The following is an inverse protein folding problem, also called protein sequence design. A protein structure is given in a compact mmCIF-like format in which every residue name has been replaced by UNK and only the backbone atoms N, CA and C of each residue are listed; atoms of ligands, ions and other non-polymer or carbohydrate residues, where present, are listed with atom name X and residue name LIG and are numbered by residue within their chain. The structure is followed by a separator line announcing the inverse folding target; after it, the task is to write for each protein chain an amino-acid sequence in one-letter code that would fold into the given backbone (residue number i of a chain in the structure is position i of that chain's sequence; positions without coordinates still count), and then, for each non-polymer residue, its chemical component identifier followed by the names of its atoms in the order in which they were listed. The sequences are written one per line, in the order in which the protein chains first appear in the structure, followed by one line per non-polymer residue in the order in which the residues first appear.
data_IF_264144130140
#
_entry.id   IF_264144130140
#
_cell.length_a   1.000
_cell.length_b   1.000
_cell.length_c   1.000
_cell.angle_alpha   90.00
_cell.angle_beta   90.00
_cell.angle_gamma   90.00
#
_symmetry.space_group_name_H-M   'P 1'
#
loop_
_entity.id
_entity.type
_entity.pdbx_description
1 polymer ?
#
# COMPACT_ATOMS: atom_id res chain seq x y z
N UNK A 1 17.63 14.53 -19.81
CA UNK A 1 17.77 13.74 -19.27
C UNK A 1 19.17 13.82 -18.25
N UNK A 2 20.35 13.71 -18.45
CA UNK A 2 22.02 13.47 -18.12
C UNK A 2 22.48 15.08 -18.24
N UNK A 3 22.07 15.77 -18.71
CA UNK A 3 22.79 17.45 -19.32
C UNK A 3 21.94 18.11 -17.86
N UNK A 4 20.87 17.57 -17.52
CA UNK A 4 19.90 18.32 -16.59
C UNK A 4 20.18 17.73 -14.84
N UNK A 5 20.72 16.61 -15.02
CA UNK A 5 21.56 15.79 -13.64
C UNK A 5 22.94 16.17 -13.61
N UNK A 6 23.45 16.76 -14.60
CA UNK A 6 25.02 17.52 -14.26
C UNK A 6 24.90 18.62 -13.79
N UNK A 7 23.85 19.68 -14.74
CA UNK A 7 23.73 20.99 -14.09
C UNK A 7 23.03 21.47 -12.87
N UNK A 8 22.79 20.26 -12.40
CA UNK A 8 22.58 20.40 -10.91
C UNK A 8 23.33 20.22 -10.02
N UNK A 9 24.17 19.02 -10.04
CA UNK A 9 25.66 18.98 -9.18
C UNK A 9 26.50 20.39 -9.29
N UNK A 10 26.30 21.29 -10.34
CA UNK A 10 27.06 21.96 -10.65
C UNK A 10 26.27 23.85 -9.61
N UNK A 11 25.34 23.33 -9.23
CA UNK A 11 24.61 24.26 -8.20
C UNK A 11 24.04 25.55 -9.16
N UNK A 12 23.68 25.14 -10.29
CA UNK A 12 23.23 26.42 -11.66
C UNK A 12 22.20 25.89 -12.03
N UNK A 13 20.81 25.16 -11.45
CA UNK A 13 19.40 24.83 -11.45
C UNK A 13 19.09 24.69 -10.34
N UNK A 14 18.15 26.06 -9.90
CA UNK A 14 17.13 26.02 -9.25
C UNK A 14 15.96 25.32 -9.74
N UNK A 15 15.20 24.43 -8.24
CA UNK A 15 14.38 23.41 -8.56
C UNK A 15 13.16 23.61 -9.18
N UNK A 16 12.72 24.98 -9.29
CA UNK A 16 11.32 25.78 -10.37
C UNK A 16 12.05 25.01 -12.10
N UNK A 17 13.16 25.37 -12.13
CA UNK A 17 13.29 25.21 -13.44
C UNK A 17 13.74 23.77 -13.84
N UNK A 18 13.80 23.12 -13.02
CA UNK A 18 13.82 21.40 -13.12
C UNK A 18 12.36 21.09 -13.14
N UNK A 19 11.39 21.56 -12.55
CA UNK A 19 9.94 21.37 -12.57
C UNK A 19 9.43 21.57 -13.94
N UNK A 20 9.96 22.88 -14.44
CA UNK A 20 9.74 23.66 -15.93
C UNK A 20 10.28 22.75 -17.02
N UNK A 21 11.22 22.20 -16.72
CA UNK A 21 11.97 21.10 -17.69
C UNK A 21 11.28 19.98 -17.81
N UNK A 22 10.51 19.55 -17.05
CA UNK A 22 10.11 18.07 -16.68
C UNK A 22 8.28 18.44 -17.68
N UNK A 23 8.26 19.86 -16.80
CA UNK A 23 6.76 19.84 -17.85
C UNK A 23 6.58 20.46 -19.01
N UNK A 24 7.72 20.88 -19.36
CA UNK A 24 7.79 21.05 -21.03
C UNK A 24 8.48 19.89 -22.04
N UNK A 25 9.38 18.97 -21.33
CA UNK A 25 9.45 17.28 -21.94
C UNK A 25 8.15 16.44 -22.15
N UNK A 26 7.34 16.90 -20.75
CA UNK A 26 5.64 16.42 -20.96
C UNK A 26 5.02 16.67 -22.07
N UNK A 27 4.85 17.70 -22.08
CA UNK A 27 4.46 18.74 -23.26
C UNK A 27 4.73 18.21 -25.03
N UNK A 28 6.31 18.43 -25.04
CA UNK A 28 7.22 18.30 -26.21
C UNK A 28 6.90 16.29 -26.60
N UNK A 29 6.67 15.20 -25.54
CA UNK A 29 6.54 14.02 -25.59
C UNK A 29 5.30 13.84 -26.30
N UNK A 30 4.15 14.14 -26.00
CA UNK A 30 2.46 14.24 -26.05
C UNK A 30 2.39 12.84 -25.61
N UNK A 31 1.92 12.84 -23.79
CA UNK A 31 1.61 11.40 -23.27
C UNK A 31 0.21 11.83 -23.53
N UNK A 32 -0.44 10.98 -24.37
CA UNK A 32 -1.85 11.09 -23.96
C UNK A 32 -2.55 11.31 -22.91
N UNK A 33 -2.44 12.34 -21.74
CA UNK A 33 -3.30 12.86 -20.96
C UNK A 33 -4.18 13.27 -20.92
N UNK A 34 -4.92 14.03 -22.23
CA UNK A 34 -6.36 14.12 -22.05
C UNK A 34 -7.09 13.27 -22.76
N UNK A 35 -6.37 12.51 -23.41
CA UNK A 35 -7.39 10.85 -23.95
C UNK A 35 -7.44 10.03 -22.95
N UNK A 36 -6.64 9.89 -22.07
CA UNK A 36 -6.39 8.93 -20.58
C UNK A 36 -7.49 9.95 -19.44
N UNK A 37 -7.24 10.72 -18.97
CA UNK A 37 -8.44 11.90 -18.76
C UNK A 37 -9.81 11.21 -19.22
N UNK A 38 -10.22 12.03 -20.51
CA UNK A 38 -11.36 11.83 -21.22
C UNK A 38 -11.98 10.11 -21.32
N UNK A 39 -10.82 9.53 -21.32
CA UNK A 39 -11.63 7.95 -21.35
C UNK A 39 -11.73 7.70 -19.87
N UNK A 40 -10.98 8.46 -19.00
CA UNK A 40 -11.21 7.91 -17.40
C UNK A 40 -12.58 8.44 -16.58
N UNK A 41 -13.03 9.42 -17.65
CA UNK A 41 -15.11 10.41 -17.30
C UNK A 41 -15.46 9.37 -17.97
N UNK A 42 -15.43 8.54 -19.15
CA UNK A 42 -15.79 8.12 -19.94
C UNK A 42 -16.10 6.56 -19.08
N UNK A 43 -15.67 5.95 -18.57
CA UNK A 43 -15.26 5.03 -17.94
C UNK A 43 -16.11 5.69 -16.75
N UNK A 44 -16.20 6.34 -16.06
CA UNK A 44 -16.81 7.02 -14.57
C UNK A 44 -17.96 7.02 -14.43
N UNK A 45 -18.37 7.60 -15.88
CA UNK A 45 -20.27 7.74 -16.58
C UNK A 45 -20.76 6.12 -16.75
N UNK A 46 -20.24 5.17 -17.23
CA UNK A 46 -20.39 4.13 -16.79
C UNK A 46 -20.74 3.49 -16.51
N UNK A 47 -20.28 3.80 -14.94
CA UNK A 47 -20.24 2.98 -13.63
C UNK A 47 -21.78 3.12 -13.46
N UNK A 48 -22.79 3.90 -13.76
CA UNK A 48 -23.72 4.10 -13.32
C UNK A 48 -24.26 3.21 -13.64
N UNK A 49 -24.48 3.08 -14.93
CA UNK A 49 -25.03 1.88 -16.10
C UNK A 49 -24.21 0.20 -15.37
N UNK A 50 -23.76 -0.27 -14.67
CA UNK A 50 -23.18 -1.32 -14.57
C UNK A 50 -24.04 -1.96 -13.40
N UNK A 51 -24.60 -3.33 -13.24
CA UNK A 51 -25.18 -3.86 -12.48
C UNK A 51 -24.34 -3.48 -10.90
N UNK A 52 -25.20 -3.60 -9.50
CA UNK A 52 -24.97 -3.60 -8.45
C UNK A 52 -23.74 -4.01 -7.75
N UNK A 53 -23.28 -5.55 -8.27
CA UNK A 53 -21.77 -5.78 -7.93
C UNK A 53 -20.77 -5.32 -8.53
N UNK A 54 -20.85 -4.56 -9.73
CA UNK A 54 -19.89 -4.65 -10.13
C UNK A 54 -19.94 -3.09 -9.79
N UNK A 55 -20.50 -2.00 -9.60
CA UNK A 55 -20.46 -0.72 -8.92
C UNK A 55 -19.93 -0.95 -7.84
N UNK A 56 -20.24 -1.78 -6.61
CA UNK A 56 -19.77 -2.34 -5.51
C UNK A 56 -18.16 -2.12 -5.82
N UNK A 57 -17.60 -3.30 -6.47
CA UNK A 57 -16.55 -3.22 -7.20
C UNK A 57 -15.52 -1.87 -7.40
N UNK A 58 -16.21 -0.74 -8.46
CA UNK A 58 -15.81 0.39 -8.54
C UNK A 58 -15.94 1.38 -7.10
N UNK A 59 -16.95 1.49 -6.86
CA UNK A 59 -16.43 2.27 -5.49
C UNK A 59 -15.67 1.37 -4.41
N UNK A 60 -15.31 0.45 -4.19
CA UNK A 60 -14.02 -0.35 -3.43
C UNK A 60 -13.09 0.14 -4.04
N UNK A 61 -12.96 0.20 -5.41
CA UNK A 61 -11.50 1.01 -5.85
C UNK A 61 -11.27 2.63 -5.78
N UNK A 62 -12.72 3.33 -5.30
CA UNK A 62 -12.40 4.88 -5.57
C UNK A 62 -12.23 5.04 -4.04
N UNK A 63 -12.67 3.91 -2.68
CA UNK A 63 -12.35 4.28 -1.42
C UNK A 63 -11.32 3.57 -1.26
N UNK A 64 -10.79 2.58 -1.76
CA UNK A 64 -9.08 1.97 -1.66
C UNK A 64 -8.47 3.64 -1.87
N UNK A 65 -8.56 3.97 -3.29
CA UNK A 65 -7.23 4.96 -3.44
C UNK A 65 -7.44 6.14 -2.55
N UNK A 66 -8.88 6.77 -2.57
CA UNK A 66 -8.51 7.97 -1.04
C UNK A 66 -8.24 7.54 0.28
N UNK A 67 -8.56 6.57 0.70
CA UNK A 67 -7.82 5.83 1.88
C UNK A 67 -6.62 5.67 1.91
N UNK A 68 -5.70 4.82 0.79
CA UNK A 68 -3.92 4.81 0.13
C UNK A 68 -3.47 6.58 0.43
N UNK A 69 -4.44 7.76 -0.65
CA UNK A 69 -3.27 8.44 -0.16
C UNK A 69 -3.48 9.33 1.21
N UNK A 70 -4.48 9.06 2.00
CA UNK A 70 -4.91 9.37 3.36
C UNK A 70 -3.69 8.92 3.95
N UNK A 71 -3.78 7.60 4.28
CA UNK A 71 -2.81 6.62 4.84
C UNK A 71 -1.10 6.91 4.58
N UNK A 72 -1.01 7.34 3.39
CA UNK A 72 0.40 8.21 3.11
C UNK A 72 0.70 9.54 3.65
N UNK A 73 -0.26 10.40 4.11
CA UNK A 73 -0.22 11.46 4.77
C UNK A 73 -0.35 11.06 5.70
N UNK A 74 -1.25 10.24 6.66
CA UNK A 74 -0.72 10.00 8.17
C UNK A 74 0.38 9.66 8.44
N UNK A 75 0.94 8.39 7.44
CA UNK A 75 2.14 8.10 7.91
C UNK A 75 3.37 9.59 7.49
N UNK A 76 3.12 10.42 6.83
CA UNK A 76 3.96 11.31 6.84
C UNK A 76 4.07 12.69 8.45
N UNK A 77 2.62 12.66 8.65
CA UNK A 77 2.60 13.56 9.83
C UNK A 77 2.89 12.88 10.99
N UNK A 78 2.81 11.86 11.19
CA UNK A 78 3.12 10.48 12.52
C UNK A 78 4.75 10.54 12.32
N UNK A 79 5.12 10.33 11.43
CA UNK A 79 6.94 10.29 11.45
C UNK A 79 7.20 11.90 11.76
N UNK A 80 6.87 12.88 11.13
CA UNK A 80 7.30 14.35 11.58
C UNK A 80 6.50 14.89 13.07
N UNK A 81 5.61 14.07 13.69
CA UNK A 81 5.29 14.26 15.29
C UNK A 81 6.53 13.31 15.67
N UNK A 82 6.91 12.19 15.09
CA UNK A 82 7.70 10.94 16.23
C UNK A 82 8.81 12.10 16.42
N UNK A 83 9.70 12.99 15.07
CA UNK A 83 11.01 13.09 14.89
C UNK A 83 11.60 14.40 16.10
N UNK A 84 10.28 14.90 16.15
CA UNK A 84 9.97 16.39 16.95
C UNK A 84 10.02 16.03 18.34
N UNK A 85 9.07 14.67 18.85
CA UNK A 85 8.98 14.54 20.60
C UNK A 85 10.65 13.54 20.51
N UNK A 86 10.80 12.50 19.47
CA UNK A 86 12.50 12.55 19.91
C UNK A 86 13.68 12.88 20.02
N UNK A 87 13.86 14.06 18.82
CA UNK A 87 14.73 14.95 18.73
C UNK A 87 14.17 16.54 18.94
N UNK A 88 14.05 16.64 19.96
CA UNK A 88 13.59 18.41 19.69
C UNK A 88 15.11 19.50 19.34
N UNK A 89 14.81 19.96 18.52
CA UNK A 89 15.76 20.67 17.07
C UNK A 89 16.56 19.73 16.14
N UNK A 90 15.85 19.27 15.10
CA UNK A 90 16.74 18.31 14.43
C UNK A 90 16.87 19.39 13.63
N UNK A 91 18.19 18.75 13.18
CA UNK A 91 19.28 19.71 11.97
C UNK A 91 18.75 19.50 10.84
N UNK A 92 19.19 20.56 10.12
CA UNK A 92 18.54 20.58 8.75
C UNK A 92 19.14 19.06 8.03
N UNK A 93 18.18 18.92 7.09
CA UNK A 93 18.32 17.54 6.08
C UNK A 93 19.32 17.79 5.10
N UNK A 94 19.41 19.02 4.68
CA UNK A 94 20.06 19.07 3.54
C UNK A 94 22.09 19.57 3.87
N UNK A 95 22.02 20.50 5.38
CA UNK A 95 23.32 19.97 5.70
C UNK A 95 23.83 18.76 6.56
N UNK A 96 22.98 17.99 7.27
CA UNK A 96 23.81 17.10 7.71
C UNK A 96 22.78 15.39 7.62
N UNK A 97 22.98 14.74 6.03
CA UNK A 97 22.72 14.00 5.70
C UNK A 97 22.93 12.90 6.59
N UNK A 98 24.44 12.65 6.91
CA UNK A 98 24.79 11.76 7.53
C UNK A 98 23.79 11.40 8.70
N UNK A 99 23.66 12.16 9.21
CA UNK A 99 22.58 12.28 10.84
C UNK A 99 21.33 11.61 10.27
N UNK A 100 20.70 11.96 9.48
CA UNK A 100 19.40 11.51 9.06
C UNK A 100 18.94 10.35 8.30
N UNK A 101 20.55 9.69 7.81
CA UNK A 101 20.91 8.44 7.26
C UNK A 101 20.80 7.53 8.36
N UNK A 102 21.51 7.90 9.36
CA UNK A 102 21.54 6.93 10.50
C UNK A 102 19.93 6.84 11.40
N UNK A 103 19.28 7.80 11.26
CA UNK A 103 17.97 7.96 11.51
C UNK A 103 17.02 6.75 10.57
N UNK A 104 17.35 6.84 9.62
CA UNK A 104 16.31 6.06 8.57
C UNK A 104 15.49 4.62 9.09
N UNK A 105 16.29 3.66 9.94
CA UNK A 105 15.29 2.62 10.58
C UNK A 105 13.85 3.30 11.19
N UNK A 106 14.29 4.27 11.78
CA UNK A 106 13.31 4.96 13.01
C UNK A 106 12.32 5.65 12.04
N UNK A 107 12.82 6.57 11.16
CA UNK A 107 11.96 7.00 10.14
C UNK A 107 11.12 6.09 9.15
N UNK A 108 11.46 5.02 8.75
CA UNK A 108 10.39 3.90 7.91
C UNK A 108 9.85 3.46 9.05
N UNK A 109 10.12 3.18 10.25
CA UNK A 109 9.21 2.18 11.21
C UNK A 109 7.94 3.19 12.14
N UNK A 110 8.27 4.63 11.67
CA UNK A 110 7.48 5.69 12.08
C UNK A 110 6.10 5.77 10.56
N UNK A 111 7.13 5.67 9.95
CA UNK A 111 5.93 5.92 8.95
C UNK A 111 5.18 5.00 8.62
N UNK A 112 6.00 3.58 8.58
CA UNK A 112 5.03 2.39 8.35
C UNK A 112 3.82 2.06 9.41
N UNK A 113 4.11 2.44 10.86
CA UNK A 113 2.89 2.44 11.90
C UNK A 113 2.01 3.60 11.76
N UNK A 114 2.72 4.40 11.35
CA UNK A 114 1.76 5.67 10.72
C UNK A 114 0.39 5.38 9.52
N UNK A 115 1.20 4.66 8.28
CA UNK A 115 0.31 4.45 7.79
C UNK A 115 -0.96 2.97 7.04
N UNK A 116 0.21 2.13 8.00
CA UNK A 116 -0.22 0.61 7.32
C UNK A 116 -1.81 0.10 7.81
N UNK A 117 -2.37 0.83 8.58
CA UNK A 117 -3.63 0.72 9.29
C UNK A 117 -4.55 1.14 8.25
N UNK A 118 -4.52 2.72 7.84
CA UNK A 118 -5.52 2.60 6.71
C UNK A 118 -5.00 2.08 5.48
N UNK A 119 -3.60 1.95 5.14
CA UNK A 119 -3.54 1.40 3.43
C UNK A 119 -4.16 -0.38 3.76
N UNK A 120 -4.00 -1.61 4.95
CA UNK A 120 -4.74 -2.33 4.66
C UNK A 120 -5.79 -2.43 5.03
N UNK A 121 -6.78 -1.37 5.48
CA UNK A 121 -8.08 -1.20 5.37
C UNK A 121 -8.46 -1.04 4.32
N UNK A 122 -7.73 -0.23 3.36
CA UNK A 122 -7.63 0.10 1.98
C UNK A 122 -7.70 -0.97 0.69
N UNK A 123 -7.23 -2.35 1.12
CA UNK A 123 -7.01 -3.54 0.50
C UNK A 123 -7.89 -4.14 0.53
N UNK A 124 -8.29 -4.23 1.99
CA UNK A 124 -9.36 -5.09 2.49
C UNK A 124 -10.28 -4.96 1.87
N UNK A 125 -11.03 -3.59 1.82
CA UNK A 125 -11.93 -3.08 1.09
C UNK A 125 -12.18 -3.87 -0.35
N UNK A 126 -11.22 -3.17 -0.98
CA UNK A 126 -10.85 -4.14 -2.34
C UNK A 126 -11.12 -5.61 -2.44
N UNK A 127 -10.82 -6.33 -1.74
CA UNK A 127 -10.36 -7.99 -1.51
C UNK A 127 -11.95 -8.70 -1.22
N UNK A 128 -12.71 -7.72 -0.24
CA UNK A 128 -14.18 -7.86 0.08
C UNK A 128 -15.06 -7.87 -1.04
N UNK A 129 -14.85 -6.28 -1.93
CA UNK A 129 -15.61 -6.23 -2.88
C UNK A 129 -15.39 -7.66 -3.95
N UNK A 130 -13.65 -7.50 -4.46
CA UNK A 130 -13.50 -9.10 -5.21
C UNK A 130 -14.77 -9.80 -5.01
N UNK A 131 -14.23 -10.14 -3.65
CA UNK A 131 -14.86 -11.64 -3.01
C UNK A 131 -16.78 -11.77 -3.62
N UNK A 132 -17.20 -10.40 -3.19
CA UNK A 132 -18.28 -10.07 -3.95
C UNK A 132 -19.09 -10.24 -5.13
N UNK A 133 -18.01 -9.76 -6.17
CA UNK A 133 -17.89 -9.30 -7.29
C UNK A 133 -17.79 -10.94 -8.24
N UNK A 134 -16.84 -12.00 -7.37
CA UNK A 134 -16.91 -13.16 -7.99
C UNK A 134 -17.47 -14.32 -7.30
N UNK A 135 -18.36 -13.73 -6.50
CA UNK A 135 -19.67 -14.95 -5.98
C UNK A 135 -20.84 -14.69 -7.14
N UNK A 136 -20.99 -13.42 -7.37
CA UNK A 136 -22.32 -13.45 -7.77
C UNK A 136 -21.92 -13.62 -9.34
N UNK A 137 -20.84 -13.28 -9.92
CA UNK A 137 -20.22 -13.69 -11.40
C UNK A 137 -20.27 -15.14 -11.48
N UNK A 138 -20.17 -15.87 -10.24
CA UNK A 138 -19.81 -17.24 -10.28
C UNK A 138 -18.61 -17.43 -11.45
N UNK A 139 -17.34 -16.66 -10.31
CA UNK A 139 -16.47 -17.11 -10.98
C UNK A 139 -15.40 -17.82 -9.73
N UNK A 140 -14.93 -18.89 -9.98
CA UNK A 140 -13.84 -19.60 -9.03
C UNK A 140 -12.50 -18.78 -8.38
N UNK A 141 -11.97 -17.83 -8.81
CA UNK A 141 -11.36 -16.94 -8.45
C UNK A 141 -11.66 -16.54 -6.96
N UNK A 142 -12.69 -16.32 -6.59
CA UNK A 142 -13.35 -15.78 -5.32
C UNK A 142 -12.26 -16.78 -4.37
N UNK A 143 -11.68 -17.81 -4.35
CA UNK A 143 -10.81 -18.66 -3.52
C UNK A 143 -9.44 -18.04 -3.18
N UNK A 144 -8.89 -17.41 -4.55
CA UNK A 144 -7.87 -16.49 -4.46
C UNK A 144 -8.16 -15.38 -3.99
N UNK A 145 -9.72 -14.63 -4.10
CA UNK A 145 -9.89 -13.62 -3.32
C UNK A 145 -9.59 -13.93 -1.51
N UNK A 146 -9.84 -14.26 -1.31
CA UNK A 146 -9.95 -15.35 0.37
C UNK A 146 -8.79 -15.35 0.68
N UNK A 147 -8.15 -16.31 -0.21
CA UNK A 147 -6.61 -16.38 0.55
C UNK A 147 -5.95 -15.13 0.56
N UNK A 148 -5.71 -14.26 -0.83
CA UNK A 148 -5.49 -12.78 -0.01
C UNK A 148 -5.95 -12.09 0.83
N UNK A 149 -7.04 -12.18 0.94
CA UNK A 149 -7.45 -10.95 2.38
C UNK A 149 -6.75 -11.95 3.75
N UNK A 150 -6.60 -13.11 3.48
CA UNK A 150 -6.17 -13.59 5.23
C UNK A 150 -4.75 -13.36 4.98
N UNK A 151 -3.89 -13.24 3.38
CA UNK A 151 -2.55 -13.27 3.47
C UNK A 151 -2.36 -11.46 3.58
N UNK A 152 -3.39 -10.65 3.41
CA UNK A 152 -3.17 -9.35 3.63
C UNK A 152 -3.33 -9.17 5.47
N UNK A 153 -4.18 -9.96 6.24
CA UNK A 153 -3.85 -9.37 7.04
C UNK A 153 -3.07 -9.65 8.02
N UNK A 154 -2.27 -10.63 7.74
CA UNK A 154 -0.78 -10.86 8.18
C UNK A 154 -0.11 -10.31 7.81
N UNK A 155 0.57 -9.83 6.87
CA UNK A 155 1.45 -8.57 6.38
C UNK A 155 0.90 -7.28 6.95
N UNK A 156 -0.45 -7.52 6.92
CA UNK A 156 -0.56 -5.65 7.92
C UNK A 156 -0.12 -5.98 9.51
N UNK A 157 -0.06 -7.14 9.83
CA UNK A 157 0.54 -7.52 11.33
C UNK A 157 1.45 -7.40 11.43
N UNK A 158 2.64 -8.46 10.60
CA UNK A 158 4.04 -8.09 10.42
C UNK A 158 4.69 -6.36 10.06
N UNK A 159 3.96 -5.98 9.73
CA UNK A 159 4.39 -4.72 9.44
C UNK A 159 4.31 -4.00 9.91
N UNK A 160 2.93 -3.96 10.98
CA UNK A 160 2.69 -2.80 11.84
C UNK A 160 3.97 -3.39 13.37
N UNK A 161 4.12 -4.62 13.54
CA UNK A 161 5.28 -4.92 14.28
C UNK A 161 6.31 -4.85 14.27
N UNK A 162 6.58 -4.62 12.85
CA UNK A 162 8.06 -4.72 12.41
C UNK A 162 8.40 -3.03 12.32
N UNK A 163 7.44 -2.34 12.42
CA UNK A 163 7.10 -0.75 12.47
C UNK A 163 7.65 -0.39 13.76
N UNK A 164 6.83 -0.79 15.00
CA UNK A 164 7.18 -0.97 16.28
C UNK A 164 9.23 -1.10 16.53
N UNK A 165 9.13 -2.22 16.70
CA UNK A 165 10.62 -2.86 16.51
C UNK A 165 12.02 -1.54 15.67
N UNK A 166 11.47 -0.82 14.82
CA UNK A 166 12.36 -0.05 13.82
C UNK A 166 12.08 1.25 14.77
N UNK A 167 11.15 1.68 15.63
CA UNK A 167 11.07 2.62 16.10
C UNK A 167 11.57 2.55 17.92
N UNK A 168 11.55 1.26 18.30
CA UNK A 168 11.55 1.34 19.99
C UNK A 168 13.64 0.73 19.93
N UNK A 169 13.55 0.50 18.37
CA UNK A 169 15.27 -0.54 18.56
C UNK A 169 14.90 -1.48 19.44
N UNK A 170 15.53 -2.91 19.27
CA UNK A 170 15.77 -4.00 19.68
C UNK A 170 17.19 -4.04 20.08
N UNK A 171 17.22 -4.13 21.42
CA UNK A 171 18.62 -4.25 22.43
C UNK A 171 18.71 -5.45 22.52
N UNK A 172 18.27 -6.80 21.57
CA UNK A 172 18.95 -8.02 22.01
C UNK A 172 17.94 -9.16 20.46
N UNK A 173 17.81 -10.20 20.63
CA UNK A 173 17.62 -11.20 20.22
C UNK A 173 15.53 -11.75 20.74
N UNK A 174 15.46 -12.95 20.63
CA UNK A 174 14.09 -13.70 21.24
C UNK A 174 13.47 -12.61 22.67
N UNK A 175 14.22 -12.14 23.53
CA UNK A 175 14.57 -11.70 24.47
C UNK A 175 13.95 -10.22 24.44
N UNK A 176 13.98 -9.57 23.32
CA UNK A 176 12.67 -8.51 23.55
C UNK A 176 11.57 -9.20 23.20
N UNK A 177 10.93 -8.51 23.89
CA UNK A 177 8.99 -8.67 23.71
C UNK A 177 8.76 -8.96 22.41
N UNK A 178 9.22 -7.72 22.00
CA UNK A 178 9.01 -7.04 20.51
C UNK A 178 9.21 -7.96 19.33
N UNK A 179 10.29 -8.05 19.70
CA UNK A 179 11.06 -9.36 18.52
C UNK A 179 9.57 -10.63 18.89
N UNK A 180 9.87 -11.42 19.60
CA UNK A 180 9.29 -12.52 20.10
C UNK A 180 7.88 -12.18 19.59
N UNK A 181 6.89 -11.51 19.70
CA UNK A 181 5.63 -11.10 19.50
C UNK A 181 5.81 -10.78 17.75
N UNK A 182 6.72 -10.22 17.28
CA UNK A 182 6.82 -10.41 15.66
C UNK A 182 7.30 -11.99 15.58
N UNK A 183 8.01 -12.49 15.58
CA UNK A 183 8.52 -13.99 15.85
C UNK A 183 6.85 -15.06 15.99
N UNK A 184 6.05 -14.90 17.06
CA UNK A 184 4.91 -15.28 17.14
C UNK A 184 3.92 -15.06 16.08
N UNK A 185 3.41 -13.89 15.78
CA UNK A 185 2.65 -13.61 14.61
C UNK A 185 3.20 -14.03 13.10
N UNK A 186 4.89 -14.22 12.85
CA UNK A 186 5.06 -15.09 11.77
C UNK A 186 4.51 -16.58 11.76
N UNK A 187 4.75 -17.10 12.99
CA UNK A 187 4.77 -18.60 12.99
C UNK A 187 2.94 -18.98 13.00
N UNK A 188 2.01 -17.84 13.22
CA UNK A 188 0.87 -18.49 13.34
C UNK A 188 0.28 -17.56 11.85
N UNK A 189 1.26 -16.65 11.56
CA UNK A 189 0.83 -16.37 9.77
C UNK A 189 0.92 -17.52 8.90
N UNK A 190 1.81 -18.01 9.17
CA UNK A 190 2.45 -19.94 8.01
C UNK A 190 1.19 -20.84 8.89
N UNK A 191 0.75 -21.13 9.96
CA UNK A 191 -0.05 -21.91 10.27
C UNK A 191 -1.27 -21.96 9.69
N UNK A 192 -1.83 -20.42 10.33
CA UNK A 192 -3.35 -19.83 9.32
C UNK A 192 -3.04 -19.43 7.96
N UNK A 193 -2.54 -19.47 6.86
CA UNK A 193 -1.95 -19.10 5.63
C UNK A 193 -2.58 -20.73 5.23
N UNK A 194 -1.05 -21.91 5.68
CA UNK A 194 -1.49 -23.11 5.83
C UNK A 194 -3.39 -23.69 5.75
N UNK A 195 -3.51 -23.87 6.95
CA UNK A 195 -5.25 -23.64 6.95
C UNK A 195 -5.68 -23.16 6.33
N UNK A 196 -6.18 -21.79 5.57
CA UNK A 196 -6.72 -21.22 4.66
C UNK A 196 -6.41 -22.00 3.15
N UNK A 197 -5.37 -22.57 2.89
CA UNK A 197 -5.18 -23.11 1.70
C UNK A 197 -5.75 -24.25 1.73
N UNK A 198 -5.58 -25.34 2.89
CA UNK A 198 -6.14 -26.60 2.50
C UNK A 198 -7.51 -26.24 2.52
N UNK A 199 -8.44 -25.09 3.40
CA UNK A 199 -9.90 -24.83 3.72
C UNK A 199 -10.60 -24.46 2.20
N UNK A 200 -9.49 -23.38 1.51
CA UNK A 200 -10.39 -22.81 0.40
C UNK A 200 -9.79 -23.82 -0.60
N UNK A 201 -9.09 -24.61 -0.91
CA UNK A 201 -9.04 -25.77 -1.79
C UNK A 201 -10.13 -27.00 -1.91
N UNK A 202 -10.46 -27.18 -0.19
CA UNK A 202 -11.58 -28.78 -0.21
C UNK A 202 -12.95 -27.54 -0.47
N UNK A 203 -13.34 -26.38 -0.02
CA UNK A 203 -13.83 -25.69 -0.42
C UNK A 203 -14.46 -25.58 -2.06
N UNK A 204 -13.68 -24.98 -2.58
CA UNK A 204 -13.09 -25.27 -3.89
C UNK A 204 -13.57 -26.18 -5.04
N UNK A 205 -13.10 -27.88 -4.49
CA UNK A 205 -14.03 -28.80 -5.00
C UNK A 205 -15.11 -29.09 -4.57
N UNK A 206 -15.37 -28.85 -3.47
CA UNK A 206 -17.23 -29.05 -2.70
C UNK A 206 -18.02 -28.13 -3.92
N UNK A 207 -18.01 -26.93 -3.64
CA UNK A 207 -18.12 -26.14 -4.50
C UNK A 207 -18.18 -25.91 -5.92
N UNK A 208 -17.48 -26.78 -6.40
CA UNK A 208 -17.35 -26.91 -8.04
C UNK A 208 -18.24 -26.85 -8.66
N UNK A 209 -19.40 -27.57 -8.80
CA UNK A 209 -20.98 -27.70 -9.31
C UNK A 209 -21.62 -25.81 -9.55
N UNK A 210 -21.60 -25.05 -8.19
CA UNK A 210 -21.56 -23.85 -8.51
C UNK A 210 -20.91 -23.61 -9.30
N UNK A 211 -19.97 -23.14 -9.59
CA UNK A 211 -18.97 -22.35 -10.57
C UNK A 211 -19.08 -22.94 -11.61
N UNK A 212 -19.85 -24.31 -12.49
CA UNK A 212 -20.14 -24.71 -13.46
C UNK A 212 -21.25 -23.49 -14.23
N UNK A 213 -20.34 -23.24 -15.08
CA UNK A 213 -21.38 -22.41 -16.31
C UNK A 213 -22.45 -23.67 -17.03
N UNK A 214 -23.67 -23.22 -16.65
CA UNK A 214 -24.74 -24.05 -17.31
C UNK A 214 -24.12 -23.78 -18.75
N UNK A 215 -23.28 -24.32 -19.45
CA UNK A 215 -23.49 -24.87 -20.90
C UNK A 215 -24.88 -24.98 -21.54
#
# INVERSE_FOLDING_TARGET
MAIVGILYMVNVASIPLMLSAIGIYFILRGFNVDQRIGGAIKNFMQVFRMPAYAQLRTFAAFTTFILFIIGLYMGYITTIGAIYVKYPNPPDPLTYTWWWLDKIPFLIGSFISGSIDLAAIALLITILANIVYYLFSRNPRIWGAIRGGVLLLWIWALLKRAGVVLITGATGGLEDPQVFLLAIIAILGMITLTVTLIVTRMLGRMYSKYFRRKT
#
